data_IF_123753435959
#
_entry.id   IF_123753435959
#
_cell.length_a   1.000
_cell.length_b   1.000
_cell.length_c   1.000
_cell.angle_alpha   90.00
_cell.angle_beta   90.00
_cell.angle_gamma   90.00
#
_symmetry.space_group_name_H-M   'P 1'
#
loop_
_entity.id
_entity.type
_entity.pdbx_description
1 polymer ?
#
# COMPACT_ATOMS: atom_id res chain seq x y z
N UNK A 1 -50.66 -24.75 17.65
CA UNK A 1 -49.61 -23.67 17.45
C UNK A 1 -48.74 -23.63 16.73
N UNK A 2 -48.48 -24.02 15.29
CA UNK A 2 -47.39 -24.48 14.27
C UNK A 2 -46.77 -23.64 13.94
N UNK A 3 -45.27 -23.42 14.37
CA UNK A 3 -44.30 -22.81 14.42
C UNK A 3 -43.53 -23.74 12.84
N UNK A 4 -43.72 -23.04 11.88
CA UNK A 4 -43.08 -23.30 10.42
C UNK A 4 -41.77 -22.32 10.21
N UNK A 5 -40.54 -23.40 10.61
CA UNK A 5 -39.37 -23.09 10.64
C UNK A 5 -38.92 -22.63 9.05
N UNK A 6 -39.30 -21.68 8.18
CA UNK A 6 -38.33 -21.74 7.14
C UNK A 6 -37.03 -21.36 6.90
N UNK A 7 -36.35 -22.52 7.02
CA UNK A 7 -34.68 -22.62 6.23
C UNK A 7 -34.53 -21.82 5.13
N UNK A 8 -34.10 -20.78 5.10
CA UNK A 8 -33.30 -20.32 3.75
C UNK A 8 -32.22 -20.36 3.30
N UNK A 9 -32.35 -21.90 2.19
CA UNK A 9 -31.40 -21.91 1.13
C UNK A 9 -30.15 -21.60 1.78
N UNK A 10 -29.33 -23.32 2.22
CA UNK A 10 -28.08 -23.40 1.95
C UNK A 10 -26.94 -23.45 0.81
N UNK A 11 -27.82 -23.17 -0.52
CA UNK A 11 -27.22 -22.77 -1.66
C UNK A 11 -27.19 -21.49 -1.70
N UNK A 12 -27.76 -20.45 -1.03
CA UNK A 12 -27.41 -18.62 -0.49
C UNK A 12 -26.25 -18.86 0.02
N UNK A 13 -25.80 -19.54 0.97
CA UNK A 13 -24.41 -19.62 1.47
C UNK A 13 -23.57 -20.14 0.90
N UNK A 14 -23.56 -20.93 0.06
CA UNK A 14 -22.73 -21.39 -0.68
C UNK A 14 -22.00 -20.42 -1.89
N UNK A 15 -23.07 -19.84 -2.81
CA UNK A 15 -22.89 -18.98 -3.40
C UNK A 15 -22.37 -17.42 -3.15
N UNK A 16 -22.64 -17.06 -1.78
CA UNK A 16 -21.66 -16.06 -1.20
C UNK A 16 -20.21 -16.51 -1.06
N UNK A 17 -19.86 -17.82 -0.67
CA UNK A 17 -18.41 -17.86 -0.13
C UNK A 17 -17.66 -17.84 -1.35
N UNK A 18 -18.18 -17.97 -3.26
CA UNK A 18 -17.43 -18.15 -3.88
C UNK A 18 -16.93 -16.52 -4.55
N UNK A 19 -17.86 -15.97 -4.01
CA UNK A 19 -17.41 -14.43 -4.43
C UNK A 19 -16.57 -13.29 -3.46
N UNK A 20 -16.24 -14.25 -2.42
CA UNK A 20 -15.05 -13.69 -1.57
C UNK A 20 -13.63 -14.02 -1.50
N UNK A 21 -13.34 -14.58 -2.91
CA UNK A 21 -11.89 -15.04 -3.33
C UNK A 21 -11.40 -14.11 -4.20
N UNK A 22 -12.42 -13.24 -5.03
CA UNK A 22 -11.96 -12.48 -5.92
C UNK A 22 -10.85 -11.32 -5.09
N UNK A 23 -9.73 -11.38 -5.29
CA UNK A 23 -8.91 -10.43 -4.39
C UNK A 23 -7.51 -10.74 -4.06
N UNK A 24 -6.90 -12.09 -4.36
CA UNK A 24 -5.72 -12.50 -4.25
C UNK A 24 -4.96 -11.85 -5.53
N UNK A 25 -4.14 -10.76 -5.87
CA UNK A 25 -3.00 -10.77 -6.76
C UNK A 25 -2.11 -11.62 -6.46
N UNK A 26 -1.92 -11.96 -7.69
CA UNK A 26 -0.93 -13.85 -7.51
C UNK A 26 0.69 -13.28 -7.87
N UNK A 27 1.51 -14.19 -6.83
CA UNK A 27 2.52 -13.70 -6.49
C UNK A 27 3.61 -13.45 -8.46
N UNK A 28 2.90 -14.34 -9.06
CA UNK A 28 3.10 -14.30 -10.27
C UNK A 28 2.97 -12.68 -11.21
N UNK A 29 1.99 -12.29 -11.01
CA UNK A 29 1.47 -11.38 -12.04
C UNK A 29 2.63 -10.05 -11.16
N UNK A 30 2.92 -10.33 -9.72
CA UNK A 30 3.81 -9.28 -9.15
C UNK A 30 5.03 -9.24 -9.65
N UNK A 31 5.54 -10.42 -10.23
CA UNK A 31 6.67 -10.80 -10.58
C UNK A 31 6.91 -10.02 -12.01
N UNK A 32 6.33 -10.69 -12.83
CA UNK A 32 5.91 -9.96 -14.35
C UNK A 32 5.93 -8.43 -14.13
N UNK A 33 5.77 -7.77 -12.91
CA UNK A 33 5.50 -6.45 -13.55
C UNK A 33 7.24 -5.95 -12.61
N UNK A 34 8.02 -6.36 -11.98
CA UNK A 34 9.12 -6.16 -11.06
C UNK A 34 9.68 -6.26 -12.39
N UNK A 35 9.53 -7.38 -13.08
CA UNK A 35 10.90 -6.90 -14.51
C UNK A 35 10.23 -6.19 -15.84
N UNK A 36 9.17 -5.48 -15.31
CA UNK A 36 8.64 -4.36 -15.81
C UNK A 36 10.09 -3.39 -16.06
N UNK A 37 10.00 -2.49 -17.45
CA UNK A 37 11.25 -1.58 -17.88
C UNK A 37 11.10 -0.24 -16.85
N UNK A 38 9.55 0.00 -16.57
CA UNK A 38 9.38 0.92 -15.06
C UNK A 38 9.32 1.07 -14.10
N UNK A 39 9.61 -0.02 -13.98
CA UNK A 39 9.34 -0.80 -12.27
C UNK A 39 10.58 0.03 -11.67
N UNK A 40 11.47 -0.05 -11.95
CA UNK A 40 13.14 0.76 -11.51
C UNK A 40 13.20 1.94 -11.59
N UNK A 41 12.38 2.86 -12.21
CA UNK A 41 12.57 4.04 -11.86
C UNK A 41 11.39 4.80 -10.96
N UNK A 42 10.01 3.54 -11.47
CA UNK A 42 9.38 4.02 -10.08
C UNK A 42 9.17 3.89 -9.04
N UNK A 43 10.34 2.92 -8.68
CA UNK A 43 10.64 2.20 -6.93
C UNK A 43 11.77 3.63 -6.69
N UNK A 44 12.87 4.00 -7.74
CA UNK A 44 13.18 5.04 -7.45
C UNK A 44 12.62 6.18 -6.99
N UNK A 45 11.56 6.46 -7.67
CA UNK A 45 10.25 8.30 -7.40
C UNK A 45 10.08 7.93 -6.04
N UNK A 46 9.30 6.62 -5.84
CA UNK A 46 8.57 6.16 -4.69
C UNK A 46 9.86 6.09 -3.24
N UNK A 47 10.69 5.79 -3.04
CA UNK A 47 11.36 5.98 -1.95
C UNK A 47 12.29 7.65 -2.18
N UNK A 48 12.33 8.30 -3.21
CA UNK A 48 12.78 9.39 -2.53
C UNK A 48 11.78 9.97 -2.25
N UNK A 49 9.97 9.94 -2.33
CA UNK A 49 9.00 10.46 -1.97
C UNK A 49 8.94 10.30 -0.50
N UNK A 50 9.34 8.94 -0.40
CA UNK A 50 9.19 8.40 1.44
C UNK A 50 9.95 9.70 1.93
N UNK A 51 11.43 9.48 1.58
CA UNK A 51 12.28 9.98 2.10
C UNK A 51 12.41 11.40 2.53
N UNK A 52 10.92 12.66 1.44
CA UNK A 52 10.93 13.93 1.41
C UNK A 52 9.81 13.90 2.18
N UNK A 53 8.63 12.74 2.25
CA UNK A 53 7.73 13.12 3.20
C UNK A 53 8.34 13.04 4.99
N UNK A 54 9.21 12.40 5.33
CA UNK A 54 9.73 12.05 6.29
C UNK A 54 10.26 13.61 7.09
N UNK A 55 10.82 14.65 6.20
CA UNK A 55 11.29 16.11 6.59
C UNK A 55 9.78 16.83 6.94
N UNK A 56 9.79 17.17 8.54
CA UNK A 56 8.64 17.92 9.44
C UNK A 56 7.95 19.26 8.47
N UNK A 57 8.57 19.21 7.50
CA UNK A 57 7.97 20.79 6.34
C UNK A 57 7.68 20.30 4.78
N UNK A 58 8.36 18.78 4.38
CA UNK A 58 8.01 19.28 2.72
C UNK A 58 6.83 18.30 2.48
N UNK A 59 6.28 18.85 1.61
CA UNK A 59 4.90 18.85 0.86
C UNK A 59 5.73 17.80 -0.74
N UNK A 60 7.08 17.81 -1.08
CA UNK A 60 7.58 17.33 -2.32
C UNK A 60 6.98 15.47 -2.10
N UNK A 61 6.81 15.55 -3.48
CA UNK A 61 6.00 14.45 -4.10
C UNK A 61 7.33 14.23 -5.21
N UNK A 62 7.93 13.03 -5.70
CA UNK A 62 8.95 12.58 -6.69
C UNK A 62 8.17 11.70 -7.62
N UNK A 63 7.24 11.81 -8.62
CA UNK A 63 6.50 11.18 -9.00
C UNK A 63 6.46 11.86 -10.93
N UNK A 64 6.51 10.78 -11.59
CA UNK A 64 6.16 10.63 -13.39
C UNK A 64 4.56 10.91 -13.11
N UNK A 65 3.66 11.89 -13.35
CA UNK A 65 2.22 11.82 -13.41
C UNK A 65 1.64 10.85 -14.89
N UNK A 66 2.45 11.06 -15.70
CA UNK A 66 1.86 10.37 -16.75
C UNK A 66 2.31 8.67 -16.88
N UNK A 67 3.79 8.52 -16.56
CA UNK A 67 4.12 7.34 -16.06
C UNK A 67 3.41 6.72 -15.03
N UNK A 68 3.01 7.15 -13.76
CA UNK A 68 1.92 6.69 -12.90
C UNK A 68 0.64 5.99 -13.65
N UNK A 69 0.27 6.84 -14.08
CA UNK A 69 -1.02 6.60 -14.78
C UNK A 69 -0.91 5.50 -16.32
N UNK A 70 0.01 5.80 -16.86
CA UNK A 70 -0.43 4.91 -17.66
C UNK A 70 0.89 3.65 -17.91
N UNK A 71 1.44 3.45 -16.68
CA UNK A 71 2.83 2.66 -16.66
C UNK A 71 2.34 1.44 -15.63
N UNK A 72 1.66 0.38 -15.61
CA UNK A 72 1.39 -0.13 -14.43
C UNK A 72 2.14 -0.91 -13.74
N UNK A 73 3.85 -1.03 -13.88
CA UNK A 73 5.28 -1.01 -13.85
C UNK A 73 5.76 -0.19 -12.68
N UNK A 74 5.76 1.17 -13.66
CA UNK A 74 6.04 2.24 -12.92
C UNK A 74 5.08 2.50 -11.92
N UNK A 75 3.85 2.30 -11.63
CA UNK A 75 3.06 2.41 -10.59
C UNK A 75 3.48 1.33 -9.51
N UNK A 76 3.71 -0.08 -9.76
CA UNK A 76 3.69 -0.96 -9.14
C UNK A 76 5.08 -0.56 -7.75
N UNK A 77 6.29 -0.37 -9.07
CA UNK A 77 7.42 0.25 -8.46
C UNK A 77 7.63 1.34 -7.35
N UNK A 78 6.97 2.19 -8.35
CA UNK A 78 6.51 3.69 -7.11
C UNK A 78 5.87 3.18 -5.79
N UNK A 79 4.77 2.47 -5.77
CA UNK A 79 4.02 1.82 -4.17
C UNK A 79 5.28 0.83 -3.52
N UNK A 80 5.99 0.35 -4.36
CA UNK A 80 6.93 -0.49 -3.37
C UNK A 80 8.09 0.09 -3.14
N UNK A 81 8.62 0.93 -3.42
CA UNK A 81 9.83 1.91 -3.72
C UNK A 81 9.50 2.98 -1.97
N UNK A 82 8.31 3.60 -2.19
CA UNK A 82 7.56 4.05 -1.44
C UNK A 82 7.31 2.80 0.31
N UNK A 83 7.03 2.29 0.45
CA UNK A 83 6.59 1.31 1.51
C UNK A 83 8.23 0.88 2.01
N UNK A 84 8.74 0.68 0.82
CA UNK A 84 10.18 0.40 1.15
C UNK A 84 10.92 1.39 2.18
N UNK A 85 10.78 2.25 2.11
CA UNK A 85 11.73 3.47 2.79
C UNK A 85 10.61 4.04 3.37
N UNK A 86 9.07 4.39 3.71
CA UNK A 86 8.99 4.82 4.26
C UNK A 86 9.01 4.21 5.88
N UNK A 87 9.22 2.95 5.86
CA UNK A 87 9.79 2.35 7.66
C UNK A 87 11.24 3.05 8.02
N UNK A 88 11.29 4.92 8.23
CA UNK A 88 12.09 4.47 9.27
C UNK A 88 11.78 4.28 10.90
N UNK A 89 11.81 4.35 11.27
CA UNK A 89 11.84 3.71 13.07
C UNK A 89 12.75 4.66 13.41
N UNK A 90 11.77 6.23 13.56
CA UNK A 90 12.65 7.35 14.08
C UNK A 90 13.40 6.76 15.50
N UNK A 91 14.90 6.80 15.47
CA UNK A 91 15.75 6.67 16.54
C UNK A 91 16.10 8.22 17.74
N UNK A 92 15.96 7.70 18.30
CA UNK A 92 16.18 8.99 19.52
C UNK A 92 17.05 10.13 19.32
N UNK A 93 18.09 9.71 18.27
CA UNK A 93 18.96 10.49 17.95
C UNK A 93 18.50 11.27 16.73
N UNK A 94 17.81 10.84 15.95
CA UNK A 94 17.00 11.37 14.44
C UNK A 94 16.86 12.47 14.86
N UNK A 95 16.54 13.76 16.13
CA UNK A 95 15.59 14.35 15.99
C UNK A 95 14.57 14.65 15.91
N UNK A 96 13.72 13.48 16.18
CA UNK A 96 12.61 12.94 16.02
C UNK A 96 11.14 14.18 16.09
N UNK A 97 10.35 14.01 15.43
CA UNK A 97 9.18 15.32 15.63
C UNK A 97 8.98 15.17 16.88
N UNK A 98 9.71 16.44 17.24
CA UNK A 98 9.87 17.12 18.70
C UNK A 98 8.20 18.12 18.87
N UNK A 99 7.25 16.82 18.71
CA UNK A 99 5.91 17.22 19.75
C UNK A 99 6.70 17.09 21.36
N UNK A 100 7.00 18.37 21.63
CA UNK A 100 7.51 18.79 22.75
C UNK A 100 7.05 17.22 23.67
N UNK A 101 8.69 16.94 24.64
CA UNK A 101 8.79 15.54 25.35
C UNK A 101 7.95 16.71 26.16
N UNK A 102 6.56 16.16 26.59
CA UNK A 102 5.91 16.85 28.14
C UNK A 102 6.57 16.41 28.91
N UNK A 103 7.42 17.23 29.40
CA UNK A 103 7.99 17.07 30.98
C UNK A 103 7.28 16.70 31.85
N UNK A 104 6.98 15.58 32.12
CA UNK A 104 6.31 15.00 33.47
C UNK A 104 7.35 15.72 34.22
N UNK A 105 6.67 16.34 35.52
CA UNK A 105 6.89 16.90 36.59
C UNK A 105 7.43 16.10 37.75
#
# INVERSE_FOLDING_TARGET
>A
MTVQNSFPSLKLLLAASVLAISGCASTADYQALQASPGFAAGYGDGCSTATEEDKSFSIKRTRDAYAFDNDEGYRAGWRQGYLECAHQTPEAKDGGRILGERNEY
#
